data_IF_540110583940
#
_entry.id   IF_540110583940
#
_cell.length_a   1.000
_cell.length_b   1.000
_cell.length_c   1.000
_cell.angle_alpha   90.00
_cell.angle_beta   90.00
_cell.angle_gamma   90.00
#
_symmetry.space_group_name_H-M   'P 1'
#
loop_
_entity.id
_entity.type
_entity.pdbx_description
1 polymer ?
#
# COMPACT_ATOMS: atom_id res chain seq x y z
N UNK A 1 1.56 26.92 -9.52
CA UNK A 1 1.29 26.01 -11.20
C UNK A 1 2.59 25.03 -10.57
N UNK A 2 2.22 23.95 -10.43
CA UNK A 2 3.59 22.45 -10.49
C UNK A 2 3.97 22.48 -11.43
N UNK A 3 5.18 22.79 -12.03
CA UNK A 3 6.49 23.06 -13.22
C UNK A 3 6.39 21.60 -13.15
N UNK A 4 5.72 20.47 -13.75
CA UNK A 4 5.82 19.49 -14.54
C UNK A 4 7.08 19.79 -15.66
N UNK A 5 7.86 18.66 -15.43
CA UNK A 5 8.71 18.24 -16.37
C UNK A 5 8.49 17.88 -17.79
N UNK A 6 9.04 17.64 -18.99
CA UNK A 6 8.26 17.39 -20.31
C UNK A 6 7.77 16.05 -19.98
N UNK A 7 8.93 15.31 -19.15
CA UNK A 7 8.78 13.95 -19.34
C UNK A 7 7.65 13.64 -18.13
N UNK A 8 7.34 14.14 -17.46
CA UNK A 8 6.42 14.07 -16.15
C UNK A 8 4.74 14.66 -16.77
N UNK A 9 4.79 15.56 -17.69
CA UNK A 9 3.64 15.88 -18.78
C UNK A 9 3.52 14.83 -19.65
N UNK A 10 4.16 14.34 -20.34
CA UNK A 10 4.05 13.14 -21.38
C UNK A 10 3.17 11.68 -20.62
N UNK A 11 4.04 11.38 -19.67
CA UNK A 11 3.67 9.93 -18.68
C UNK A 11 2.04 10.30 -18.15
N UNK A 12 1.68 12.05 -17.75
CA UNK A 12 0.37 12.01 -17.13
C UNK A 12 -0.64 12.29 -18.23
N UNK A 13 -0.36 12.80 -19.40
CA UNK A 13 -1.06 12.86 -20.80
C UNK A 13 -1.29 11.24 -21.02
N UNK A 14 -0.48 10.23 -20.95
CA UNK A 14 -0.70 9.16 -21.37
C UNK A 14 -1.90 8.40 -20.52
N UNK A 15 -1.33 8.59 -19.31
CA UNK A 15 -2.37 7.77 -18.40
C UNK A 15 -3.58 8.61 -18.07
N UNK A 16 -3.47 9.47 -18.05
CA UNK A 16 -5.12 10.78 -18.09
C UNK A 16 -5.97 10.15 -19.19
N UNK A 17 -4.98 9.99 -20.97
CA UNK A 17 -6.05 9.38 -21.84
C UNK A 17 -6.29 7.92 -21.53
N UNK A 18 -5.90 7.26 -21.36
CA UNK A 18 -6.68 5.93 -20.68
C UNK A 18 -7.80 6.13 -19.85
N UNK A 19 -8.13 7.18 -19.40
CA UNK A 19 -9.52 7.36 -18.74
C UNK A 19 -9.16 7.51 -16.85
N UNK A 20 -7.63 7.40 -16.55
CA UNK A 20 -7.87 8.05 -14.94
C UNK A 20 -8.05 9.26 -14.24
N UNK A 21 -8.11 9.94 -13.46
CA UNK A 21 -7.88 10.93 -12.99
C UNK A 21 -7.20 11.94 -12.63
N UNK A 22 -6.72 13.10 -13.36
CA UNK A 22 -5.50 13.68 -13.37
C UNK A 22 -5.20 13.85 -11.86
N UNK A 23 -6.11 14.20 -10.74
CA UNK A 23 -5.18 14.03 -9.56
C UNK A 23 -4.44 12.58 -8.63
N UNK A 24 -5.70 11.61 -9.22
CA UNK A 24 -4.57 9.98 -8.95
C UNK A 24 -3.45 10.18 -9.57
N UNK A 25 -3.66 10.53 -10.86
CA UNK A 25 -2.31 10.19 -11.41
C UNK A 25 -1.18 10.98 -10.91
N UNK A 26 -1.23 12.65 -10.90
CA UNK A 26 -0.74 13.13 -10.38
C UNK A 26 0.28 12.84 -8.96
N UNK A 27 -0.78 12.33 -7.75
CA UNK A 27 -0.40 11.42 -6.47
C UNK A 27 0.53 10.02 -6.89
N UNK A 28 0.10 9.21 -7.94
CA UNK A 28 0.94 8.15 -8.05
C UNK A 28 2.46 8.82 -8.91
N UNK A 29 2.31 9.88 -9.57
CA UNK A 29 3.58 9.84 -10.25
C UNK A 29 4.22 10.78 -8.86
N UNK A 30 3.80 11.55 -8.15
CA UNK A 30 4.67 11.74 -6.76
C UNK A 30 5.31 10.50 -6.30
N UNK A 31 4.64 9.40 -6.09
CA UNK A 31 5.07 8.61 -5.27
C UNK A 31 5.62 7.05 -5.87
N UNK A 32 5.66 7.14 -7.56
CA UNK A 32 6.03 6.02 -8.12
C UNK A 32 7.13 7.26 -9.37
N UNK A 33 7.10 7.98 -9.37
CA UNK A 33 8.28 9.10 -10.16
C UNK A 33 7.24 9.11 -11.42
N UNK A 34 7.99 8.92 -12.35
CA UNK A 34 7.96 9.29 -13.94
C UNK A 34 7.38 7.98 -14.92
N UNK A 35 7.68 6.86 -14.55
CA UNK A 35 7.22 5.74 -15.31
C UNK A 35 6.12 5.08 -15.22
N UNK A 36 5.81 5.27 -16.73
CA UNK A 36 4.36 5.00 -16.94
C UNK A 36 3.77 3.74 -16.34
N UNK A 37 4.56 2.81 -16.77
CA UNK A 37 4.70 1.27 -16.32
C UNK A 37 4.00 1.47 -14.71
N UNK A 38 5.09 2.09 -13.65
CA UNK A 38 5.18 1.81 -12.40
C UNK A 38 3.89 2.50 -11.57
N UNK A 39 3.44 3.91 -12.68
CA UNK A 39 2.16 5.01 -11.94
C UNK A 39 0.82 3.87 -11.89
N UNK A 40 0.87 3.39 -13.04
CA UNK A 40 -0.41 2.54 -13.72
C UNK A 40 -0.49 1.38 -12.52
N UNK A 41 0.82 0.38 -12.25
CA UNK A 41 0.91 -0.29 -11.73
C UNK A 41 0.32 0.02 -10.02
N UNK A 42 1.42 1.02 -9.47
CA UNK A 42 0.31 1.71 -8.38
C UNK A 42 -1.20 2.20 -8.38
N UNK A 43 -1.70 2.89 -9.56
CA UNK A 43 -3.17 3.33 -9.59
C UNK A 43 -3.90 1.96 -9.60
N UNK A 44 -3.21 0.98 -10.09
CA UNK A 44 -4.32 -0.21 -10.13
C UNK A 44 -4.13 -0.89 -8.87
N UNK A 45 -3.34 -1.38 -8.70
CA UNK A 45 -2.89 -2.37 -7.20
C UNK A 45 -3.78 -1.30 -5.48
N UNK A 46 -3.79 0.10 -5.90
CA UNK A 46 -4.16 0.91 -5.15
C UNK A 46 -5.85 0.87 -4.94
N UNK A 47 -6.22 0.83 -6.11
CA UNK A 47 -7.49 0.82 -6.76
C UNK A 47 -8.21 -0.40 -5.92
N UNK A 48 -7.49 -1.63 -6.50
CA UNK A 48 -8.04 -2.90 -6.16
C UNK A 48 -8.44 -3.04 -4.92
N UNK A 49 -7.60 -3.27 -3.71
CA UNK A 49 -7.01 -2.71 -2.73
C UNK A 49 -7.97 -1.82 -1.52
N UNK A 50 -8.80 -1.16 -1.93
CA UNK A 50 -9.51 0.16 -1.93
C UNK A 50 -11.37 -0.36 -2.27
N UNK A 51 -11.07 -0.90 -3.48
CA UNK A 51 -12.17 -1.46 -3.61
C UNK A 51 -12.56 -2.82 -2.93
N UNK A 52 -11.43 -3.56 -2.22
CA UNK A 52 -11.81 -4.35 -0.74
C UNK A 52 -12.19 -4.00 0.29
N UNK A 53 -12.15 -2.63 0.29
CA UNK A 53 -12.87 -2.12 1.43
C UNK A 53 -11.77 -1.38 2.42
N UNK A 54 -10.36 -1.63 2.22
CA UNK A 54 -9.36 -1.12 3.22
C UNK A 54 -9.24 0.67 2.86
N UNK A 55 -8.85 0.98 4.02
CA UNK A 55 -8.51 2.23 3.97
C UNK A 55 -7.83 2.98 2.97
N UNK A 56 -7.64 3.59 1.89
CA UNK A 56 -7.13 4.73 1.55
C UNK A 56 -5.32 4.59 1.94
N UNK A 57 -5.14 5.51 3.09
CA UNK A 57 -3.91 5.98 3.94
C UNK A 57 -3.26 4.38 4.19
N UNK A 58 -4.04 3.36 4.41
CA UNK A 58 -3.54 2.13 4.88
C UNK A 58 -2.99 1.56 3.52
N UNK A 59 -3.97 1.40 2.84
CA UNK A 59 -3.26 1.22 0.95
C UNK A 59 -2.03 1.82 0.84
N UNK A 60 -2.37 3.54 0.78
CA UNK A 60 -0.27 4.19 0.67
C UNK A 60 0.80 3.96 0.97
N UNK A 61 0.32 3.68 2.57
CA UNK A 61 1.47 2.85 3.13
C UNK A 61 1.86 1.88 3.01
N UNK A 62 1.24 0.90 2.87
CA UNK A 62 1.81 -0.42 2.43
C UNK A 62 2.37 -0.38 1.05
N UNK A 63 1.64 -0.23 0.37
CA UNK A 63 2.50 0.29 -1.28
C UNK A 63 3.63 1.05 -0.90
N UNK A 64 4.16 1.92 0.04
CA UNK A 64 5.45 2.65 0.09
C UNK A 64 6.32 1.52 0.19
N UNK A 65 5.99 0.40 1.95
CA UNK A 65 6.42 -0.44 2.13
C UNK A 65 6.85 -1.77 1.60
N UNK A 66 6.16 -1.88 0.52
CA UNK A 66 6.74 -3.36 -0.27
C UNK A 66 6.39 -2.91 -1.48
N UNK A 67 6.78 -1.41 -2.40
CA UNK A 67 7.29 -1.24 -3.32
C UNK A 67 6.26 -2.14 -4.57
N UNK A 68 4.94 -1.54 -4.15
CA UNK A 68 4.39 -1.62 -4.99
C UNK A 68 3.79 -3.12 -5.37
N UNK A 69 4.25 -4.41 -4.97
CA UNK A 69 3.86 -5.44 -4.20
C UNK A 69 2.48 -5.85 -4.34
N UNK A 70 1.79 -6.03 -4.95
CA UNK A 70 -0.05 -6.55 -5.02
C UNK A 70 -0.23 -7.64 -3.66
N UNK A 71 0.81 -8.50 -3.96
CA UNK A 71 0.31 -9.91 -3.09
C UNK A 71 0.51 -9.56 -1.72
N UNK A 72 2.03 -9.15 -1.46
CA UNK A 72 2.58 -8.73 0.24
C UNK A 72 1.54 -7.55 1.04
N UNK A 73 1.34 -6.20 0.04
CA UNK A 73 0.56 -5.45 0.30
C UNK A 73 -0.76 -5.97 0.78
N UNK A 74 -1.58 -6.60 0.03
CA UNK A 74 -2.86 -7.79 0.20
C UNK A 74 -2.92 -8.23 1.60
N UNK A 75 -1.41 -8.64 1.74
CA UNK A 75 -1.30 -9.96 2.57
C UNK A 75 -1.56 -9.43 3.80
N UNK A 76 -0.49 -8.16 4.06
CA UNK A 76 -0.03 -7.52 4.74
C UNK A 76 -1.47 -6.22 5.34
N UNK A 77 -2.43 -6.05 4.58
CA UNK A 77 -3.64 -5.44 4.95
C UNK A 77 -4.70 -6.49 5.95
N UNK A 78 -4.31 -7.78 4.84
CA UNK A 78 -5.94 -8.88 5.52
C UNK A 78 -4.84 -9.10 7.01
N UNK A 79 -3.83 -8.99 7.07
CA UNK A 79 -3.34 -9.39 8.55
C UNK A 79 -3.25 -8.67 9.27
N UNK A 80 -2.99 -6.99 9.60
CA UNK A 80 -3.71 -5.98 10.07
C UNK A 80 -4.99 -6.12 10.13
N UNK A 81 -6.02 -6.53 9.65
CA UNK A 81 -7.09 -6.32 9.90
C UNK A 81 -7.45 -7.54 10.78
N UNK A 82 -7.07 -8.81 10.47
CA UNK A 82 -7.18 -9.95 11.44
C UNK A 82 -7.12 -9.90 12.57
N UNK A 83 -5.45 -9.52 12.88
CA UNK A 83 -4.69 -9.34 14.48
C UNK A 83 -6.06 -8.11 14.93
N UNK A 84 -6.08 -6.94 14.19
CA UNK A 84 -6.44 -6.22 15.34
C UNK A 84 -8.03 -6.38 15.20
N UNK A 85 -8.78 -7.28 14.86
CA UNK A 85 -10.31 -7.83 14.75
C UNK A 85 -10.00 -8.59 16.34
N UNK A 86 -8.93 -9.53 16.37
CA UNK A 86 -8.63 -10.22 17.43
C UNK A 86 -7.87 -9.51 19.10
N UNK A 87 -8.28 -7.93 19.04
CA UNK A 87 -7.81 -7.20 19.82
C UNK A 87 -6.35 -6.72 19.99
N UNK A 88 -5.10 -7.23 18.98
CA UNK A 88 -4.00 -6.51 19.06
C UNK A 88 -3.98 -4.99 18.83
N UNK A 89 -2.77 -3.86 19.50
CA UNK A 89 -2.52 -2.94 18.91
C UNK A 89 -2.21 -2.74 17.61
N UNK A 90 -2.77 -1.60 17.11
CA UNK A 90 -2.06 -1.45 14.95
C UNK A 90 -0.79 -1.38 15.12
N UNK A 91 -0.08 -1.17 16.10
CA UNK A 91 1.66 -0.60 15.72
C UNK A 91 2.20 -1.46 16.13
N UNK A 92 2.03 -2.43 17.34
CA UNK A 92 2.44 -3.54 17.16
C UNK A 92 2.27 -4.74 16.57
N UNK A 93 1.08 -4.83 15.74
CA UNK A 93 0.97 -6.16 14.63
C UNK A 93 1.85 -5.74 12.96
N UNK A 94 1.89 -4.08 12.87
CA UNK A 94 2.79 -3.77 11.90
C UNK A 94 3.67 -4.17 11.90
N UNK A 95 4.92 -3.90 13.39
CA UNK A 95 5.90 -4.46 13.41
C UNK A 95 6.08 -5.54 12.98
N UNK A 96 5.79 -6.90 13.90
CA UNK A 96 5.86 -8.22 13.67
C UNK A 96 5.44 -8.56 12.46
N UNK A 97 4.73 -8.05 11.50
CA UNK A 97 4.05 -8.43 10.20
C UNK A 97 5.23 -7.91 9.30
N UNK A 98 6.20 -6.47 9.82
CA UNK A 98 6.96 -6.03 8.75
C UNK A 98 8.30 -7.07 9.11
N UNK A 99 8.75 -7.44 10.53
CA UNK A 99 10.03 -8.26 10.78
C UNK A 99 9.64 -9.60 10.16
N UNK A 100 8.50 -10.58 10.06
CA UNK A 100 8.32 -11.56 9.70
C UNK A 100 7.92 -11.86 8.26
N UNK A 101 7.96 -10.31 7.18
CA UNK A 101 7.73 -10.53 6.07
C UNK A 101 6.28 -11.07 6.09
N UNK A 102 5.28 -10.56 6.72
CA UNK A 102 3.75 -11.08 6.52
C UNK A 102 3.49 -12.38 6.56
N UNK A 103 4.85 -13.44 7.19
CA UNK A 103 4.48 -15.17 7.86
C UNK A 103 3.08 -14.44 8.77
N UNK A 104 2.20 -15.06 8.91
CA UNK A 104 0.86 -15.32 9.92
C UNK A 104 1.38 -16.02 11.03
N UNK A 105 1.73 -17.18 11.14
CA UNK A 105 1.88 -18.27 12.39
C UNK A 105 2.85 -17.46 13.05
N UNK A 106 4.57 -16.76 12.39
CA UNK A 106 4.98 -16.30 13.59
C UNK A 106 4.96 -15.02 13.99
N UNK A 107 4.16 -13.98 13.04
CA UNK A 107 3.47 -12.59 13.54
C UNK A 107 2.88 -13.19 14.64
N UNK A 108 1.66 -14.22 14.37
CA UNK A 108 0.75 -14.61 15.58
C UNK A 108 1.58 -14.96 17.10
N UNK A 109 2.59 -15.87 16.68
CA UNK A 109 3.30 -16.45 18.09
C UNK A 109 3.88 -15.29 18.69
N UNK A 110 4.57 -14.31 17.68
CA UNK A 110 5.50 -12.87 18.48
C UNK A 110 4.29 -12.14 19.28
N UNK A 111 2.75 -11.92 18.94
CA UNK A 111 2.06 -11.12 19.49
C UNK A 111 1.21 -11.80 20.70
N UNK A 112 1.32 -13.12 20.76
CA UNK A 112 0.94 -13.79 21.57
C UNK A 112 1.86 -13.75 23.02
N UNK A 113 2.84 -13.53 22.64
CA UNK A 113 3.93 -14.02 23.52
C UNK A 113 4.30 -12.50 24.12
N UNK A 114 4.19 -11.45 23.69
CA UNK A 114 4.22 -10.15 24.10
C UNK A 114 2.98 -9.28 24.75
N UNK A 115 1.84 -9.91 24.36
CA UNK A 115 0.37 -10.23 25.41
C UNK A 115 0.63 -10.85 26.43
N UNK A 116 1.25 -12.09 26.74
CA UNK A 116 1.25 -13.35 27.64
C UNK A 116 2.41 -12.46 28.39
N UNK A 117 3.18 -11.80 28.38
CA UNK A 117 4.14 -11.17 29.15
C UNK A 117 3.89 -9.49 29.90
N UNK A 118 2.57 -8.37 29.59
CA UNK A 118 2.55 -7.78 29.64
C UNK A 118 1.57 -7.97 30.79
#
# INVERSE_FOLDING_TARGET
MLNLSPSERQCMETIVGMGYSYEGVLKAMQRQGQNVEQVLDYLFVHSRLCEQGFDASAVEECLEMYQCSEEKALEFLQLMSRFGEMGFERDAIKEVLLVHNNDQDKALEDLMARAAAS
#
